data_IF_027173060135
#
_entry.id   IF_027173060135
#
_cell.length_a   1.000
_cell.length_b   1.000
_cell.length_c   1.000
_cell.angle_alpha   90.00
_cell.angle_beta   90.00
_cell.angle_gamma   90.00
#
_symmetry.space_group_name_H-M   'P 1'
#
loop_
_entity.id
_entity.type
_entity.pdbx_description
1 polymer ?
#
# COMPACT_ATOMS: atom_id res chain seq x y z
N UNK A 1 9.49 -25.01 -50.24
CA UNK A 1 8.51 -25.29 -49.08
C UNK A 1 8.44 -24.58 -48.07
N UNK A 2 8.36 -23.13 -47.92
CA UNK A 2 8.57 -22.40 -46.48
C UNK A 2 7.74 -22.07 -45.65
N UNK A 3 7.53 -22.94 -44.45
CA UNK A 3 7.04 -22.80 -43.11
C UNK A 3 6.38 -21.31 -42.81
N UNK A 4 5.65 -20.90 -42.92
CA UNK A 4 5.13 -19.37 -42.45
C UNK A 4 4.51 -19.73 -40.72
N UNK A 5 5.45 -19.39 -39.85
CA UNK A 5 5.08 -19.63 -38.97
C UNK A 5 4.24 -18.26 -38.16
N UNK A 6 3.20 -18.47 -37.89
CA UNK A 6 2.11 -17.74 -37.33
C UNK A 6 2.19 -17.14 -35.98
N UNK A 7 2.59 -16.18 -35.76
CA UNK A 7 3.00 -15.38 -34.55
C UNK A 7 1.43 -14.88 -34.05
N UNK A 8 1.21 -15.64 -32.65
CA UNK A 8 -0.08 -15.33 -31.75
C UNK A 8 0.22 -14.19 -31.35
N UNK A 9 -0.04 -13.07 -31.92
CA UNK A 9 -0.34 -11.05 -30.83
C UNK A 9 -1.22 -11.94 -29.74
N UNK A 10 -0.27 -11.84 -28.56
CA UNK A 10 -0.89 -11.40 -27.46
C UNK A 10 -1.56 -9.84 -27.47
N UNK A 11 -2.41 -10.14 -27.20
CA UNK A 11 -3.33 -8.72 -26.83
C UNK A 11 -2.74 -8.43 -25.05
N UNK A 12 -1.70 -8.15 -24.82
CA UNK A 12 -1.64 -7.71 -23.58
C UNK A 12 -2.81 -6.18 -23.39
N UNK A 13 -4.02 -6.69 -22.89
CA UNK A 13 -4.25 -4.94 -21.96
C UNK A 13 -3.72 -4.65 -20.74
N UNK A 14 -3.03 -3.57 -21.02
CA UNK A 14 -2.47 -3.02 -20.07
C UNK A 14 -3.64 -2.34 -19.75
N UNK A 15 -4.01 -2.21 -18.62
CA UNK A 15 -4.66 -1.07 -17.41
C UNK A 15 -4.03 -0.26 -17.39
N UNK A 16 -5.17 1.16 -18.52
CA UNK A 16 -4.51 2.19 -18.53
C UNK A 16 -4.54 2.58 -16.97
N UNK A 17 -3.05 2.51 -16.13
CA UNK A 17 -2.98 3.56 -15.43
C UNK A 17 -2.95 4.96 -15.92
N UNK A 18 -4.06 5.39 -15.99
CA UNK A 18 -4.69 7.03 -16.17
C UNK A 18 -3.34 7.66 -15.23
N UNK A 19 -2.17 8.35 -15.76
CA UNK A 19 -1.03 9.05 -14.97
C UNK A 19 -1.62 9.78 -14.63
N UNK A 20 -1.80 9.94 -13.50
CA UNK A 20 -1.46 11.22 -13.21
C UNK A 20 0.13 11.50 -13.12
N UNK A 21 0.65 13.04 -13.60
CA UNK A 21 1.50 13.51 -13.65
C UNK A 21 2.60 12.94 -12.30
N UNK A 22 3.77 12.25 -12.32
CA UNK A 22 4.79 11.63 -11.46
C UNK A 22 4.20 12.48 -9.81
N UNK A 23 3.47 12.32 -9.00
CA UNK A 23 3.83 12.98 -7.82
C UNK A 23 5.06 13.21 -7.37
N UNK A 24 5.15 14.73 -6.69
CA UNK A 24 5.99 15.44 -6.28
C UNK A 24 7.07 14.09 -5.70
N UNK A 25 8.36 14.02 -5.62
CA UNK A 25 9.31 13.35 -5.23
C UNK A 25 9.76 13.34 -4.10
N UNK A 26 9.30 12.22 -3.61
CA UNK A 26 9.91 12.83 -1.80
C UNK A 26 10.99 11.99 -1.47
N UNK A 27 11.96 13.06 -0.83
CA UNK A 27 13.72 13.25 -0.92
C UNK A 27 14.14 12.23 0.22
N UNK A 28 15.13 11.36 0.59
CA UNK A 28 15.67 11.62 1.65
C UNK A 28 17.00 12.71 1.92
N UNK A 29 17.98 12.37 2.74
CA UNK A 29 19.08 13.82 2.92
C UNK A 29 19.61 13.89 1.34
N UNK A 30 19.41 15.01 1.21
CA UNK A 30 20.50 16.03 0.11
C UNK A 30 19.77 15.28 -0.99
N UNK A 31 18.57 14.46 -0.81
CA UNK A 31 18.27 14.28 -2.52
C UNK A 31 17.44 15.34 -3.31
N UNK A 32 17.35 15.86 -4.32
CA UNK A 32 16.47 16.67 -4.93
C UNK A 32 15.12 16.84 -4.63
N UNK A 33 14.01 17.77 -5.14
CA UNK A 33 12.61 17.63 -4.75
C UNK A 33 11.99 18.27 -6.07
N UNK A 34 11.34 17.29 -6.35
CA UNK A 34 10.56 17.32 -7.80
C UNK A 34 8.81 17.86 -7.55
N UNK A 35 8.59 18.96 -8.42
CA UNK A 35 7.46 18.83 -8.15
C UNK A 35 7.09 20.09 -9.58
N UNK A 36 6.01 21.02 -9.33
CA UNK A 36 5.56 21.55 -10.56
C UNK A 36 5.75 23.14 -9.78
N UNK A 37 6.64 23.29 -10.08
CA UNK A 37 7.26 25.03 -8.86
C UNK A 37 7.04 26.63 -9.38
N UNK A 38 6.01 26.16 -10.75
CA UNK A 38 6.03 27.58 -11.29
C UNK A 38 4.59 27.17 -12.14
N UNK A 39 3.45 26.32 -12.29
CA UNK A 39 2.23 26.24 -12.23
C UNK A 39 2.41 25.71 -13.90
N UNK A 40 3.55 25.09 -14.68
CA UNK A 40 3.02 24.96 -15.96
C UNK A 40 2.58 23.81 -16.08
N UNK A 41 2.18 23.10 -15.39
CA UNK A 41 2.47 21.29 -15.52
C UNK A 41 3.25 20.51 -16.04
N UNK A 42 5.03 20.81 -15.62
CA UNK A 42 6.23 20.46 -15.98
C UNK A 42 6.50 20.40 -14.65
N UNK A 43 7.18 19.01 -14.51
CA UNK A 43 7.43 18.71 -13.18
C UNK A 43 8.85 19.53 -13.50
N UNK A 44 9.45 20.29 -12.08
CA UNK A 44 10.78 21.23 -11.97
C UNK A 44 11.50 20.32 -10.82
N UNK A 45 12.62 20.92 -10.49
CA UNK A 45 13.73 20.27 -9.91
C UNK A 45 13.70 21.37 -9.24
N UNK A 46 13.55 21.27 -7.67
CA UNK A 46 14.69 22.11 -6.21
C UNK A 46 15.51 21.13 -5.70
N UNK A 47 16.73 21.75 -5.82
CA UNK A 47 17.64 20.91 -4.67
C UNK A 47 18.16 21.93 -3.48
N UNK A 48 17.91 21.93 -2.57
CA UNK A 48 18.67 22.01 -1.23
C UNK A 48 20.12 22.29 -1.37
N UNK A 49 20.96 23.12 -0.79
CA UNK A 49 22.17 23.83 -1.22
C UNK A 49 22.38 24.86 0.18
N UNK A 50 23.69 24.88 0.62
CA UNK A 50 24.33 26.05 1.23
C UNK A 50 24.45 27.28 0.44
N UNK A 51 23.34 28.48 1.19
CA UNK A 51 23.59 29.90 0.20
C UNK A 51 24.66 30.28 0.83
N UNK A 52 25.64 30.16 2.01
CA UNK A 52 26.65 30.98 2.37
C UNK A 52 26.99 30.31 3.82
N UNK A 53 27.56 31.17 4.61
CA UNK A 53 28.04 30.62 6.04
C UNK A 53 26.96 31.13 6.90
N UNK A 54 26.05 32.08 6.74
CA UNK A 54 24.67 32.25 7.72
C UNK A 54 23.15 32.20 6.21
N UNK A 55 23.74 31.59 5.54
CA UNK A 55 22.74 31.39 4.63
C UNK A 55 21.84 30.25 4.16
N UNK A 56 20.95 29.99 3.91
CA UNK A 56 20.48 28.61 3.27
C UNK A 56 19.76 29.15 1.42
N UNK A 57 20.10 27.62 0.49
CA UNK A 57 19.82 28.03 -0.29
C UNK A 57 18.90 27.10 -1.26
N UNK A 58 18.06 27.82 -2.06
CA UNK A 58 17.28 26.45 -2.88
C UNK A 58 17.64 26.74 -4.44
N UNK A 59 17.96 25.75 -4.91
CA UNK A 59 18.21 25.82 -6.64
C UNK A 59 17.15 25.30 -7.27
N UNK A 60 16.50 26.13 -8.08
CA UNK A 60 15.46 25.61 -8.73
C UNK A 60 16.00 25.57 -10.46
N UNK A 61 15.35 24.30 -11.08
CA UNK A 61 15.81 24.26 -12.54
C UNK A 61 14.46 23.91 -13.30
N UNK A 62 14.09 25.23 -13.85
CA UNK A 62 12.45 24.69 -14.26
C UNK A 62 12.37 23.12 -15.54
N UNK A 63 11.69 22.84 -15.50
CA UNK A 63 11.55 21.82 -16.75
C UNK A 63 11.74 22.18 -18.12
N UNK A 64 12.10 21.39 -19.11
CA UNK A 64 11.89 21.85 -20.39
C UNK A 64 10.78 21.28 -21.09
N UNK A 65 9.93 20.07 -20.24
CA UNK A 65 9.03 19.16 -21.13
C UNK A 65 9.31 18.17 -22.08
N UNK A 66 10.82 18.28 -22.11
CA UNK A 66 11.73 17.18 -23.04
C UNK A 66 12.38 16.18 -21.89
N UNK A 67 12.23 15.91 -21.17
CA UNK A 67 12.78 15.13 -20.01
C UNK A 67 14.30 16.01 -19.31
N UNK A 68 14.64 17.36 -19.46
CA UNK A 68 15.49 18.27 -19.35
C UNK A 68 15.20 19.39 -18.38
N UNK A 69 16.28 20.04 -17.92
CA UNK A 69 15.76 20.99 -16.90
C UNK A 69 16.79 22.33 -17.74
N UNK A 70 15.95 23.75 -17.64
CA UNK A 70 16.61 24.73 -18.06
C UNK A 70 18.00 25.00 -16.34
N UNK A 71 19.24 26.18 -17.08
CA UNK A 71 19.82 26.66 -16.24
C UNK A 71 18.87 26.82 -14.69
N UNK A 72 19.71 26.58 -13.25
CA UNK A 72 19.33 26.70 -11.88
C UNK A 72 19.36 27.94 -11.67
N UNK A 73 17.85 28.75 -11.04
CA UNK A 73 18.25 29.63 -10.82
C UNK A 73 18.43 29.53 -9.11
N UNK A 74 19.52 30.45 -8.06
CA UNK A 74 19.07 30.05 -6.46
C UNK A 74 18.40 31.54 -6.25
N UNK A 75 17.80 30.83 -5.07
CA UNK A 75 17.36 31.43 -3.92
C UNK A 75 18.28 31.66 -2.56
N UNK A 76 18.01 32.45 -2.11
CA UNK A 76 18.67 32.52 -0.50
C UNK A 76 17.62 32.97 0.93
N UNK A 77 18.04 31.93 2.24
CA UNK A 77 17.26 32.39 3.15
C UNK A 77 18.38 33.05 4.24
N UNK A 78 17.83 33.81 5.10
CA UNK A 78 18.79 33.62 6.55
C UNK A 78 18.64 31.78 7.19
N UNK A 79 20.08 31.49 7.67
CA UNK A 79 19.89 30.14 8.59
C UNK A 79 18.57 30.17 9.41
N UNK A 80 17.83 29.22 9.44
CA UNK A 80 17.07 28.85 10.56
C UNK A 80 17.97 28.64 12.11
N UNK A 81 17.54 29.25 12.85
CA UNK A 81 17.94 29.13 14.44
C UNK A 81 19.19 29.71 15.02
N UNK A 82 19.25 30.11 16.39
CA UNK A 82 20.65 30.70 16.68
C UNK A 82 21.77 29.91 16.40
N UNK A 83 23.34 29.88 15.58
CA UNK A 83 24.20 28.88 14.79
C UNK A 83 23.62 27.70 14.71
N UNK A 84 22.28 27.93 13.25
CA UNK A 84 21.43 26.97 12.98
C UNK A 84 22.10 26.39 11.68
N UNK A 85 21.68 24.99 10.90
CA UNK A 85 22.17 24.61 9.98
C UNK A 85 20.74 24.27 9.09
N UNK A 86 21.14 24.23 7.45
CA UNK A 86 19.99 24.49 6.49
C UNK A 86 18.98 23.13 6.82
N UNK A 87 18.25 22.97 6.48
CA UNK A 87 17.20 22.18 6.19
C UNK A 87 17.72 21.16 5.00
N UNK A 88 17.84 19.68 5.00
CA UNK A 88 18.32 18.98 3.79
C UNK A 88 17.76 17.38 3.21
N UNK A 89 15.75 18.14 3.73
CA UNK A 89 15.13 17.30 2.63
C UNK A 89 13.87 17.87 3.35
N UNK A 90 13.31 17.50 2.39
CA UNK A 90 11.42 18.03 2.14
C UNK A 90 10.49 17.48 0.60
N UNK A 91 9.87 18.42 0.63
CA UNK A 91 8.90 17.88 -0.70
C UNK A 91 8.08 19.28 -1.34
N UNK A 92 7.85 19.18 -2.19
CA UNK A 92 6.81 19.88 -3.00
C UNK A 92 5.62 20.03 -2.84
N UNK A 93 4.44 20.98 -2.63
CA UNK A 93 3.23 20.38 -1.96
C UNK A 93 2.52 21.89 -2.14
N UNK A 94 1.18 22.07 -2.78
CA UNK A 94 0.13 22.61 -2.32
C UNK A 94 -0.46 22.61 -1.06
N UNK A 95 -0.16 23.83 -0.35
CA UNK A 95 -0.62 23.59 1.31
C UNK A 95 -1.81 24.33 0.88
N UNK A 96 -2.99 23.66 1.19
CA UNK A 96 -4.49 24.67 1.32
C UNK A 96 -5.43 23.63 0.05
N UNK A 97 -4.34 23.80 -1.22
CA UNK A 97 -4.98 23.72 -2.47
C UNK A 97 -5.55 24.72 -2.89
N UNK A 98 -4.73 25.62 -2.38
CA UNK A 98 -5.24 27.26 -3.64
C UNK A 98 -4.34 27.53 -5.22
N UNK A 99 -3.28 26.15 -5.42
CA UNK A 99 -2.62 26.36 -6.55
C UNK A 99 -1.13 26.67 -6.24
N UNK A 100 -0.71 27.65 -5.72
CA UNK A 100 0.29 27.66 -5.20
C UNK A 100 0.96 26.79 -4.37
N UNK A 101 2.67 26.16 -5.21
CA UNK A 101 3.23 25.02 -4.54
C UNK A 101 4.04 25.74 -3.21
N UNK A 102 4.43 25.26 -2.16
CA UNK A 102 5.40 25.18 -1.03
C UNK A 102 6.67 24.36 -0.82
N UNK A 103 7.31 24.58 -0.52
CA UNK A 103 8.05 23.25 -0.15
C UNK A 103 8.09 23.71 1.59
N UNK A 104 8.39 22.29 1.90
CA UNK A 104 8.05 21.71 3.10
C UNK A 104 9.13 21.25 3.28
N UNK A 105 9.90 22.01 3.98
CA UNK A 105 11.43 21.18 4.26
C UNK A 105 11.41 20.54 6.46
N UNK A 106 12.42 19.33 6.06
CA UNK A 106 13.06 19.00 6.95
C UNK A 106 14.55 18.94 7.55
N UNK A 107 14.86 18.57 8.68
CA UNK A 107 16.55 18.21 8.97
C UNK A 107 16.23 16.56 9.45
N UNK A 108 17.05 16.42 8.71
CA UNK A 108 17.62 14.90 9.16
C UNK A 108 18.22 14.84 10.51
N UNK A 109 19.28 15.51 10.75
CA UNK A 109 20.04 15.72 11.95
C UNK A 109 19.16 16.25 12.97
N UNK A 110 17.95 16.87 13.02
CA UNK A 110 16.89 17.29 13.39
C UNK A 110 17.21 19.01 13.42
N UNK A 111 15.67 19.68 14.29
CA UNK A 111 16.15 21.20 14.16
C UNK A 111 17.05 21.81 14.25
N UNK A 112 17.73 22.36 14.46
CA UNK A 112 18.61 23.37 14.99
C UNK A 112 17.78 24.59 16.37
N UNK A 113 18.87 24.84 17.18
CA UNK A 113 18.25 25.09 18.80
C UNK A 113 17.92 26.44 18.37
N UNK A 114 17.03 26.91 19.26
CA UNK A 114 15.82 27.92 18.56
C UNK A 114 15.05 28.14 17.77
N UNK A 115 14.59 26.81 16.69
CA UNK A 115 14.10 26.62 15.49
C UNK A 115 12.89 26.22 16.49
N UNK A 116 11.29 26.71 16.58
CA UNK A 116 10.35 25.63 17.29
C UNK A 116 9.69 25.10 16.97
N UNK A 117 9.33 24.66 15.56
CA UNK A 117 8.86 23.84 14.52
C UNK A 117 10.15 23.02 14.04
N UNK A 118 9.90 21.53 13.79
CA UNK A 118 9.76 20.65 12.72
C UNK A 118 10.36 20.73 11.38
N UNK A 119 9.09 21.31 10.91
CA UNK A 119 9.17 21.72 9.57
C UNK A 119 9.04 22.97 9.64
N UNK A 120 10.14 23.26 8.13
CA UNK A 120 9.92 24.85 7.78
C UNK A 120 9.40 24.84 6.40
N UNK A 121 8.65 26.16 6.03
CA UNK A 121 7.52 25.93 5.23
C UNK A 121 8.46 27.24 4.30
N UNK A 122 8.54 27.00 2.73
CA UNK A 122 9.08 27.75 2.81
C UNK A 122 7.70 28.42 1.36
N UNK A 123 7.55 30.30 0.56
CA UNK A 123 6.21 30.48 0.03
C UNK A 123 7.50 31.34 -0.95
N UNK A 124 7.31 31.20 -2.16
CA UNK A 124 8.49 31.96 -3.08
C UNK A 124 9.79 31.88 -2.38
N UNK A 125 9.93 30.86 -1.79
CA UNK A 125 11.46 30.13 -1.66
C UNK A 125 11.96 31.76 -0.33
N UNK A 126 10.87 32.13 0.46
CA UNK A 126 11.28 32.36 1.63
C UNK A 126 10.36 32.16 2.75
N UNK A 127 11.08 31.54 4.29
CA UNK A 127 10.23 30.93 4.87
C UNK A 127 8.70 31.75 5.35
N UNK A 128 7.78 31.21 5.79
CA UNK A 128 6.77 31.79 5.66
C UNK A 128 5.70 30.99 7.15
N UNK A 129 6.44 30.13 7.84
CA UNK A 129 6.23 29.89 9.26
C UNK A 129 6.75 28.19 8.71
N UNK A 130 6.19 27.16 10.08
CA UNK A 130 6.70 25.86 10.28
C UNK A 130 5.04 25.11 11.13
N UNK A 131 5.45 23.62 11.06
CA UNK A 131 4.65 22.47 11.37
C UNK A 131 5.42 21.82 12.73
N UNK A 132 4.68 21.18 14.16
CA UNK A 132 5.29 20.45 14.80
C UNK A 132 5.44 19.06 13.90
N UNK A 133 6.72 18.52 14.04
CA UNK A 133 6.18 17.30 13.41
C UNK A 133 7.51 15.86 14.17
N UNK A 134 7.94 15.05 13.26
CA UNK A 134 9.46 14.40 13.44
C UNK A 134 10.38 15.36 13.90
N UNK A 135 11.18 15.14 14.73
CA UNK A 135 11.98 15.85 15.32
C UNK A 135 13.23 15.38 14.61
N UNK A 136 13.63 14.39 13.83
CA UNK A 136 14.91 13.58 13.33
C UNK A 136 14.14 12.75 12.18
N UNK A 137 13.64 13.14 11.20
CA UNK A 137 13.01 12.48 10.44
C UNK A 137 14.04 11.88 9.50
N UNK A 138 14.45 10.59 9.08
CA UNK A 138 15.46 10.26 8.26
C UNK A 138 14.21 10.09 6.52
N UNK A 139 13.23 10.70 6.64
CA UNK A 139 12.14 10.73 5.20
C UNK A 139 11.28 11.45 5.55
N UNK A 140 10.68 12.21 4.35
CA UNK A 140 9.27 12.49 3.88
C UNK A 140 8.86 13.06 3.14
N UNK A 141 7.40 12.38 2.40
CA UNK A 141 6.55 12.27 1.64
C UNK A 141 5.23 13.16 1.61
N UNK A 142 4.79 12.33 0.50
CA UNK A 142 3.38 13.16 -0.08
C UNK A 142 2.49 11.70 -0.38
N UNK A 143 0.80 11.47 0.28
CA UNK A 143 0.15 10.99 0.05
C UNK A 143 -1.32 11.66 -0.22
N UNK A 144 -2.42 11.38 -0.41
CA UNK A 144 -3.79 11.84 0.27
C UNK A 144 -4.52 10.47 0.93
N UNK A 145 -4.26 10.99 2.49
CA UNK A 145 -4.64 9.75 3.60
C UNK A 145 -5.99 10.20 3.71
N UNK A 146 -6.79 11.09 3.78
CA UNK A 146 -8.17 11.38 3.88
C UNK A 146 -8.62 11.09 2.46
N UNK A 147 -8.41 11.19 1.47
CA UNK A 147 -9.43 11.30 0.34
C UNK A 147 -9.94 12.46 -0.57
N UNK A 148 -9.50 13.66 0.38
CA UNK A 148 -10.39 15.08 0.07
C UNK A 148 -9.04 15.80 -1.19
N UNK A 149 -8.26 14.95 -1.88
CA UNK A 149 -8.03 15.20 -3.18
C UNK A 149 -6.59 16.33 -2.85
N UNK A 150 -6.70 16.36 -2.13
CA UNK A 150 -5.00 17.43 -1.40
C UNK A 150 -3.62 16.48 -1.30
N UNK A 151 -2.83 16.67 -1.57
CA UNK A 151 -1.36 16.05 -1.25
C UNK A 151 -0.99 16.36 0.82
N UNK A 152 -1.30 15.12 1.42
CA UNK A 152 -0.91 15.54 3.10
C UNK A 152 0.52 15.25 2.86
N UNK A 153 1.11 15.40 4.03
CA UNK A 153 2.77 14.85 4.55
C UNK A 153 2.64 13.86 4.99
N UNK A 154 3.51 12.82 4.70
CA UNK A 154 4.28 12.00 5.76
C UNK A 154 5.52 12.23 6.33
N UNK A 155 6.12 11.27 7.33
CA UNK A 155 7.07 10.98 7.94
C UNK A 155 7.43 10.13 8.69
N UNK A 156 8.78 9.30 8.61
CA UNK A 156 9.54 8.31 9.27
C UNK A 156 10.69 8.32 9.97
N UNK A 157 10.46 8.09 11.03
CA UNK A 157 12.21 7.59 11.81
C UNK A 157 12.43 6.75 12.49
N UNK A 158 13.85 5.83 12.23
CA UNK A 158 14.46 4.85 13.02
C UNK A 158 14.75 5.22 14.37
N UNK A 159 14.13 6.46 15.05
CA UNK A 159 14.77 6.93 16.07
C UNK A 159 13.73 6.74 17.19
N UNK A 160 12.71 5.83 16.79
CA UNK A 160 11.80 5.36 17.58
C UNK A 160 10.07 6.01 17.42
N UNK A 161 9.64 7.32 17.00
CA UNK A 161 8.72 7.58 16.99
C UNK A 161 8.31 6.81 15.60
N UNK A 162 9.16 5.95 14.16
CA UNK A 162 8.38 5.58 13.60
C UNK A 162 7.62 5.70 12.64
N UNK A 163 6.52 6.08 11.78
CA UNK A 163 5.56 6.21 10.67
C UNK A 163 4.69 7.06 11.06
N UNK A 164 4.57 8.75 10.91
CA UNK A 164 3.98 9.24 11.27
C UNK A 164 2.71 10.46 9.79
N UNK A 165 1.55 10.56 9.86
CA UNK A 165 0.86 11.24 8.57
C UNK A 165 0.79 12.67 9.64
N UNK A 166 0.76 14.02 8.55
CA UNK A 166 -0.19 15.14 8.56
C UNK A 166 -0.94 15.64 7.66
N UNK A 167 -2.03 15.90 7.99
CA UNK A 167 -3.44 16.05 7.15
C UNK A 167 -3.27 17.86 6.60
N UNK A 168 -3.41 17.75 5.48
CA UNK A 168 -3.16 19.26 4.55
C UNK A 168 -4.43 20.23 4.72
N UNK A 169 -4.84 20.98 5.52
CA UNK A 169 -6.41 21.06 5.71
C UNK A 169 -6.30 22.42 4.67
N UNK A 170 -8.15 22.85 4.12
CA UNK A 170 -7.83 23.96 3.34
C UNK A 170 -7.41 25.10 3.94
N UNK A 171 -6.85 25.41 5.02
CA UNK A 171 -6.23 26.19 5.49
C UNK A 171 -4.89 26.51 5.65
N UNK A 172 -4.15 25.18 4.65
CA UNK A 172 -2.54 24.81 4.18
C UNK A 172 -2.12 25.18 5.73
N UNK A 173 -2.80 24.31 6.42
CA UNK A 173 -2.11 23.78 7.82
C UNK A 173 -1.76 22.44 7.63
N UNK A 174 -0.48 21.86 8.31
CA UNK A 174 -0.64 20.48 8.60
C UNK A 174 -0.89 20.36 9.68
N UNK A 175 -1.78 19.40 10.09
CA UNK A 175 -2.69 19.01 11.59
C UNK A 175 -1.98 16.94 11.41
N UNK A 176 -2.13 16.86 12.57
CA UNK A 176 -1.32 15.22 12.89
C UNK A 176 -2.36 14.71 12.31
N UNK A 177 -2.15 13.53 11.30
CA UNK A 177 -2.81 12.45 10.90
C UNK A 177 -2.90 11.46 11.49
N UNK A 178 -4.36 10.46 11.23
CA UNK A 178 -4.34 9.58 12.55
C UNK A 178 -3.25 8.36 12.44
N UNK A 179 -2.95 8.15 11.36
CA UNK A 179 -1.88 6.71 10.70
C UNK A 179 -0.40 7.41 11.85
N UNK A 180 -0.46 6.69 12.81
CA UNK A 180 1.06 6.33 13.22
C UNK A 180 1.36 5.44 13.44
N UNK A 181 2.16 4.94 13.58
CA UNK A 181 2.86 3.44 13.67
C UNK A 181 4.62 3.80 14.02
N UNK A 182 4.85 3.72 16.07
CA UNK A 182 6.50 3.08 16.30
C UNK A 182 6.90 1.89 15.40
N UNK A 183 8.15 2.20 15.08
CA UNK A 183 8.93 1.44 14.72
C UNK A 183 10.47 2.01 14.16
N UNK A 184 11.23 0.71 14.54
CA UNK A 184 12.97 1.47 13.93
C UNK A 184 12.40 1.94 12.21
N UNK A 185 13.16 0.50 11.50
CA UNK A 185 12.93 1.26 9.70
C UNK A 185 11.92 0.40 9.67
N UNK A 186 10.81 1.37 9.26
CA UNK A 186 9.97 0.70 8.48
C UNK A 186 9.81 0.25 6.77
N UNK A 187 9.68 -0.75 6.78
CA UNK A 187 9.47 -0.87 4.85
C UNK A 187 7.66 -0.86 4.69
N UNK A 188 7.30 -0.14 4.29
CA UNK A 188 5.78 0.50 4.01
C UNK A 188 5.42 0.45 2.39
N UNK A 189 4.48 0.55 2.21
CA UNK A 189 3.06 0.25 0.43
C UNK A 189 2.57 0.78 1.20
N UNK A 190 1.37 1.94 -0.17
CA UNK A 190 0.35 2.55 -0.08
C UNK A 190 -0.93 1.67 -0.54
N UNK A 191 -1.99 1.66 -0.05
CA UNK A 191 -3.22 1.26 -0.93
C UNK A 191 -4.39 1.43 -0.41
N UNK A 192 -5.22 1.36 -1.05
CA UNK A 192 -6.96 1.82 -0.57
C UNK A 192 -7.39 -0.01 0.02
N UNK A 193 -7.22 0.08 0.82
CA UNK A 193 -7.70 -1.23 1.20
C UNK A 193 -8.90 -1.63 1.72
N UNK A 194 -9.71 -0.33 2.19
CA UNK A 194 -11.00 -0.45 2.61
C UNK A 194 -12.58 0.22 1.25
N UNK A 195 -11.37 0.66 -0.01
CA UNK A 195 -12.48 1.06 -0.85
C UNK A 195 -13.29 2.75 -0.61
N UNK A 196 -12.81 3.58 0.38
CA UNK A 196 -12.70 4.64 0.50
C UNK A 196 -12.41 5.55 -0.13
N UNK A 197 -11.36 5.77 -0.93
CA UNK A 197 -10.93 6.58 -1.63
C UNK A 197 -9.38 7.60 -1.04
N UNK A 198 -9.78 6.74 0.57
CA UNK A 198 -7.94 7.38 1.33
C UNK A 198 -7.28 6.26 1.16
N UNK A 199 -6.23 7.12 1.25
CA UNK A 199 -4.58 6.03 1.84
C UNK A 199 -4.76 5.25 2.69
N UNK A 200 -4.57 4.18 3.04
CA UNK A 200 -3.76 3.30 4.10
C UNK A 200 -2.93 2.90 3.73
N UNK A 201 -1.97 2.40 4.83
CA UNK A 201 -0.64 2.20 4.69
C UNK A 201 -0.72 0.52 5.45
N UNK A 202 0.17 -0.15 4.41
CA UNK A 202 0.59 -1.66 4.57
C UNK A 202 2.11 -1.26 5.70
N UNK A 203 2.72 -2.07 6.62
CA UNK A 203 3.48 -1.34 7.28
C UNK A 203 4.61 -2.86 7.49
N UNK A 204 5.78 -3.25 7.18
CA UNK A 204 6.52 -4.18 8.28
C UNK A 204 7.51 -3.96 8.64
N UNK A 205 7.60 -3.93 10.03
CA UNK A 205 8.21 -3.13 10.98
C UNK A 205 9.26 -4.37 11.86
N UNK A 206 10.52 -3.29 12.13
CA UNK A 206 11.11 -4.16 13.39
C UNK A 206 11.40 -2.91 14.38
N UNK A 207 11.25 -3.39 15.43
CA UNK A 207 11.32 -2.78 17.18
C UNK A 207 10.35 -2.25 17.16
N UNK A 208 9.36 -2.42 16.89
CA UNK A 208 7.15 -1.87 16.99
C UNK A 208 7.91 -1.58 18.53
N UNK A 209 6.86 -0.58 19.18
CA UNK A 209 6.37 -0.23 20.51
C UNK A 209 5.18 -0.54 20.74
N UNK A 210 4.75 -2.04 20.51
CA UNK A 210 2.99 -2.49 20.61
C UNK A 210 3.17 -3.66 21.23
N UNK A 211 2.26 -4.86 20.85
CA UNK A 211 2.59 -6.24 21.63
C UNK A 211 3.74 -6.83 20.94
N UNK A 212 4.03 -6.87 19.72
CA UNK A 212 4.82 -7.70 19.21
C UNK A 212 6.29 -6.55 18.77
N UNK A 213 7.46 -7.49 18.89
CA UNK A 213 8.63 -6.55 18.54
C UNK A 213 8.94 -6.20 16.78
N UNK A 214 8.50 -7.38 15.97
CA UNK A 214 8.82 -7.61 15.25
C UNK A 214 7.08 -7.61 14.02
N UNK A 215 6.74 -7.17 13.21
CA UNK A 215 5.34 -8.15 12.87
C UNK A 215 4.72 -7.05 11.16
N UNK A 216 4.11 -7.33 10.67
CA UNK A 216 3.59 -6.54 9.46
C UNK A 216 2.11 -6.00 10.05
N UNK A 217 1.48 -5.05 9.76
CA UNK A 217 0.19 -4.02 10.14
C UNK A 217 0.15 -3.35 9.02
N UNK A 218 -1.56 -3.27 8.52
CA UNK A 218 -2.08 -2.58 8.14
C UNK A 218 -2.70 -1.45 8.86
N UNK A 219 -2.74 -0.24 8.54
CA UNK A 219 -2.60 0.89 9.05
C UNK A 219 -3.71 1.80 8.10
N UNK A 220 -5.42 1.39 8.69
CA UNK A 220 -6.74 2.31 7.96
C UNK A 220 -6.09 4.08 7.89
N UNK A 221 -7.00 4.41 6.90
CA UNK A 221 -6.59 6.11 7.02
C UNK A 221 -7.59 6.74 8.08
N UNK A 222 -7.81 6.02 9.22
CA UNK A 222 -9.15 6.54 10.02
C UNK A 222 -7.77 5.90 11.32
N UNK A 223 -6.77 5.54 11.33
CA UNK A 223 -5.97 5.08 12.58
C UNK A 223 -5.98 3.95 13.01
N UNK A 224 -6.89 3.10 12.23
CA UNK A 224 -7.21 1.21 13.21
C UNK A 224 -6.11 0.87 12.48
N UNK A 225 -5.69 0.08 13.17
CA UNK A 225 -4.18 -0.75 12.95
C UNK A 225 -5.12 -2.69 12.86
N UNK A 226 -4.31 -3.24 11.93
CA UNK A 226 -4.84 -4.97 11.36
C UNK A 226 -3.70 -5.18 11.40
N UNK A 227 -3.19 -6.06 12.59
CA UNK A 227 -2.00 -6.76 12.76
C UNK A 227 -2.17 -7.87 12.02
N UNK A 228 -1.20 -8.39 11.15
CA UNK A 228 -1.27 -9.20 10.31
C UNK A 228 -0.42 -10.57 10.61
N UNK A 229 0.69 -9.91 11.12
CA UNK A 229 1.91 -11.06 11.52
C UNK A 229 2.37 -10.56 12.58
N UNK A 230 2.50 -10.77 13.37
CA UNK A 230 3.59 -10.31 14.81
C UNK A 230 4.63 -11.52 15.61
N UNK A 231 5.83 -10.91 16.13
CA UNK A 231 6.19 -11.80 16.67
C UNK A 231 6.95 -10.77 18.03
N UNK A 232 6.40 -11.18 19.16
CA UNK A 232 6.63 -10.82 20.36
C UNK A 232 8.29 -10.44 20.88
N UNK A 233 9.45 -11.46 20.36
CA UNK A 233 10.15 -12.18 20.44
C UNK A 233 11.37 -11.16 19.62
N UNK A 234 11.01 -11.17 18.46
CA UNK A 234 11.56 -10.32 17.58
C UNK A 234 12.54 -11.53 16.98
N UNK A 235 12.39 -13.04 17.06
CA UNK A 235 13.19 -13.65 16.51
C UNK A 235 12.72 -14.39 14.49
N UNK A 236 11.85 -13.87 14.24
CA UNK A 236 11.19 -13.60 13.03
C UNK A 236 10.82 -12.26 12.85
N UNK A 237 10.90 -12.19 11.47
CA UNK A 237 10.87 -10.51 10.43
C UNK A 237 10.26 -10.98 9.48
N UNK A 238 9.41 -9.89 8.70
CA UNK A 238 8.55 -10.20 7.63
C UNK A 238 9.04 -9.53 6.82
N UNK A 239 9.01 -9.43 5.24
CA UNK A 239 8.42 -8.35 4.33
C UNK A 239 7.21 -8.88 4.12
N UNK A 240 6.72 -7.45 3.34
CA UNK A 240 5.29 -7.52 2.94
C UNK A 240 4.77 -6.78 1.61
N UNK A 241 4.32 -6.82 0.83
CA UNK A 241 3.91 -6.68 -0.43
C UNK A 241 2.43 -6.78 -0.56
N UNK A 242 2.00 -5.37 -1.20
CA UNK A 242 0.13 -5.10 -1.42
C UNK A 242 0.15 -6.10 -3.01
N UNK A 243 -0.85 -7.07 -3.02
CA UNK A 243 -1.01 -7.44 -4.07
C UNK A 243 -2.87 -7.78 -4.71
N UNK A 244 -2.88 -8.43 -5.63
CA UNK A 244 -4.43 -8.94 -6.27
C UNK A 244 -4.19 -10.23 -6.27
N UNK A 245 -4.33 -11.07 -4.80
CA UNK A 245 -3.57 -12.67 -4.84
C UNK A 245 -5.19 -13.47 -5.31
N UNK A 246 -6.68 -12.98 -5.57
CA UNK A 246 -7.88 -13.49 -5.44
C UNK A 246 -8.23 -13.39 -6.67
N UNK A 247 -7.42 -12.10 -7.45
CA UNK A 247 -7.94 -11.66 -9.28
C UNK A 247 -9.09 -10.94 -8.92
N UNK A 248 -9.62 -10.16 -7.95
CA UNK A 248 -10.63 -9.45 -7.29
C UNK A 248 -10.70 -8.01 -7.81
N UNK A 249 -9.75 -7.05 -8.03
CA UNK A 249 -9.39 -6.02 -8.14
C UNK A 249 -9.15 -5.45 -6.50
N UNK A 250 -9.43 -5.61 -5.36
CA UNK A 250 -9.61 -5.49 -3.82
C UNK A 250 -7.98 -6.01 -3.70
N UNK A 251 -7.25 -4.88 -2.61
CA UNK A 251 -5.95 -4.94 -2.52
C UNK A 251 -5.86 -6.34 -0.71
N UNK A 252 -5.19 -7.16 -1.27
CA UNK A 252 -4.34 -8.30 -0.67
C UNK A 252 -3.04 -7.76 -0.32
N UNK A 253 -2.51 -8.45 1.11
CA UNK A 253 -1.39 -8.37 0.78
C UNK A 253 -0.62 -10.12 1.48
N UNK A 254 0.47 -9.98 0.35
CA UNK A 254 1.70 -10.68 0.92
C UNK A 254 2.51 -10.94 1.98
N UNK A 255 2.72 -11.45 2.79
CA UNK A 255 4.29 -11.46 3.97
C UNK A 255 5.00 -12.82 3.43
N UNK A 256 6.33 -12.36 3.67
CA UNK A 256 7.35 -13.66 3.66
C UNK A 256 7.89 -13.27 5.00
N UNK A 257 7.76 -14.31 5.69
CA UNK A 257 9.27 -14.45 7.03
C UNK A 257 10.13 -14.77 6.61
N UNK A 258 11.12 -13.46 6.90
CA UNK A 258 12.39 -13.83 6.27
C UNK A 258 13.48 -15.16 6.62
N UNK A 259 12.96 -15.47 7.97
CA UNK A 259 13.89 -16.01 8.75
C UNK A 259 13.38 -17.90 8.27
N UNK A 260 11.81 -17.95 8.12
CA UNK A 260 11.72 -19.34 7.81
C UNK A 260 11.21 -19.58 6.09
N UNK A 261 11.16 -18.42 5.15
CA UNK A 261 10.72 -18.65 3.89
C UNK A 261 9.36 -19.20 3.48
N UNK A 262 8.88 -18.99 4.90
CA UNK A 262 7.59 -19.01 4.82
C UNK A 262 6.35 -17.44 4.41
N UNK A 263 5.27 -18.07 3.51
CA UNK A 263 5.03 -17.28 2.97
C UNK A 263 3.18 -17.38 3.15
N UNK A 264 2.27 -16.46 3.75
CA UNK A 264 0.87 -15.71 3.88
C UNK A 264 0.66 -15.00 2.98
N UNK A 265 -0.66 -15.57 2.36
CA UNK A 265 -1.76 -14.88 1.72
C UNK A 265 -2.68 -14.29 2.41
N UNK A 266 -2.79 -12.93 2.85
CA UNK A 266 -3.83 -12.19 3.38
C UNK A 266 -5.07 -11.40 2.24
N UNK A 267 -6.52 -12.07 2.59
CA UNK A 267 -7.19 -11.43 1.61
C UNK A 267 -7.74 -10.56 1.79
N UNK A 268 -8.42 -9.44 1.40
CA UNK A 268 -8.53 -8.17 1.81
C UNK A 268 -10.17 -8.33 1.23
N UNK A 269 -11.23 -7.77 2.33
CA UNK A 269 -12.93 -7.85 2.27
C UNK A 269 -13.22 -6.65 1.42
N UNK A 270 -12.64 -5.73 0.96
CA UNK A 270 -12.70 -3.80 0.70
C UNK A 270 -13.18 -3.33 1.84
N UNK A 271 -12.92 -3.82 2.85
CA UNK A 271 -13.59 -3.40 4.35
C UNK A 271 -12.72 -2.89 5.15
N UNK A 272 -11.30 -2.89 4.87
CA UNK A 272 -10.30 -2.99 5.52
C UNK A 272 -10.02 -4.29 6.50
N UNK A 273 -10.74 -5.52 6.37
CA UNK A 273 -10.40 -6.65 7.25
C UNK A 273 -9.88 -7.54 6.03
N UNK A 274 -8.88 -8.26 6.55
CA UNK A 274 -8.23 -9.62 6.06
C UNK A 274 -8.35 -10.51 6.87
N UNK A 275 -8.52 -12.01 5.86
CA UNK A 275 -7.93 -13.14 6.32
C UNK A 275 -6.96 -14.45 5.92
N UNK A 276 -6.37 -14.62 6.61
CA UNK A 276 -5.09 -15.73 5.59
C UNK A 276 -5.93 -16.88 5.08
N UNK A 277 -5.20 -17.03 3.26
CA UNK A 277 -5.32 -17.89 2.74
C UNK A 277 -4.87 -19.36 2.99
N UNK A 278 -4.77 -20.35 2.65
CA UNK A 278 -6.16 -20.97 2.16
C UNK A 278 -6.92 -20.91 3.22
N UNK A 279 -8.54 -20.66 3.58
CA UNK A 279 -9.34 -20.85 4.81
C UNK A 279 -10.74 -21.76 3.32
N UNK A 280 -11.45 -22.68 4.07
CA UNK A 280 -12.14 -23.41 3.40
C UNK A 280 -13.22 -23.09 4.16
N UNK A 281 -14.39 -22.80 4.03
CA UNK A 281 -16.24 -22.87 4.42
C UNK A 281 -16.54 -23.79 4.13
N UNK A 282 -18.26 -24.36 4.88
CA UNK A 282 -19.00 -25.17 4.18
C UNK A 282 -20.05 -24.77 3.40
N UNK A 283 -20.15 -25.67 2.53
CA UNK A 283 -21.40 -25.08 0.88
C UNK A 283 -22.22 -25.88 1.35
N UNK A 284 -23.48 -25.25 0.71
CA UNK A 284 -24.44 -26.23 0.69
C UNK A 284 -24.87 -25.76 -1.27
N UNK A 285 -25.46 -26.76 -1.87
CA UNK A 285 -26.30 -26.62 -2.84
C UNK A 285 -27.28 -27.73 -3.29
N UNK A 286 -28.30 -27.20 -4.06
CA UNK A 286 -29.54 -28.01 -4.32
C UNK A 286 -30.08 -28.60 -5.89
N UNK A 287 -30.28 -29.74 -5.94
CA UNK A 287 -30.59 -29.67 -7.82
C UNK A 287 -31.95 -30.73 -7.35
N UNK A 288 -32.67 -31.05 -8.79
CA UNK A 288 -33.57 -32.04 -9.12
C UNK A 288 -33.27 -33.11 -9.79
N UNK A 289 -33.55 -34.10 -9.73
CA UNK A 289 -33.69 -35.60 -10.43
C UNK A 289 -32.55 -35.50 -10.39
N UNK A 290 -32.05 -35.84 -12.07
CA UNK A 290 -30.65 -36.30 -12.81
C UNK A 290 -30.49 -34.80 -13.08
N UNK A 291 -30.53 -33.17 -13.13
CA UNK A 291 -29.92 -32.17 -13.31
C UNK A 291 -28.68 -31.92 -12.95
N UNK A 292 -27.25 -31.59 -13.35
CA UNK A 292 -26.17 -31.30 -12.76
C UNK A 292 -26.60 -30.41 -12.54
N UNK A 293 -25.58 -30.05 -11.38
CA UNK A 293 -25.42 -28.58 -10.43
C UNK A 293 -23.96 -28.03 -10.43
N UNK A 294 -23.57 -26.40 -10.77
CA UNK A 294 -22.24 -26.34 -10.85
C UNK A 294 -22.23 -25.64 -9.37
N UNK A 295 -21.25 -25.88 -8.55
CA UNK A 295 -21.11 -25.27 -7.22
C UNK A 295 -20.39 -24.51 -7.35
N UNK A 296 -20.32 -23.23 -7.09
CA UNK A 296 -19.37 -22.06 -6.75
C UNK A 296 -18.62 -22.46 -5.60
N UNK A 297 -17.55 -23.50 -4.98
CA UNK A 297 -17.34 -23.84 -3.65
C UNK A 297 -16.47 -22.38 -3.05
N UNK A 298 -15.37 -21.80 -4.05
CA UNK A 298 -14.65 -20.40 -3.48
C UNK A 298 -15.71 -19.50 -3.19
N UNK A 299 -16.90 -19.71 -3.11
CA UNK A 299 -17.59 -18.21 -3.06
C UNK A 299 -17.81 -17.29 -1.88
N UNK A 300 -17.39 -18.40 -0.95
CA UNK A 300 -17.43 -18.15 0.56
C UNK A 300 -15.89 -18.53 1.25
N UNK A 301 -15.08 -18.88 0.11
CA UNK A 301 -13.47 -19.23 0.79
C UNK A 301 -12.81 -17.65 0.48
N UNK A 302 -11.67 -17.86 1.14
CA UNK A 302 -10.46 -17.02 0.81
C UNK A 302 -9.37 -18.22 0.07
N UNK A 303 -8.96 -17.09 -0.70
CA UNK A 303 -8.25 -18.30 -1.91
C UNK A 303 -7.35 -17.68 -2.69
N UNK A 304 -6.31 -17.72 -3.26
CA UNK A 304 -5.94 -16.86 -3.98
C UNK A 304 -5.76 -17.84 -5.76
N UNK A 305 -5.27 -17.05 -6.34
CA UNK A 305 -5.30 -17.74 -7.86
C UNK A 305 -4.36 -18.92 -7.96
N UNK A 306 -3.72 -18.95 -7.00
CA UNK A 306 -2.70 -20.51 -7.35
C UNK A 306 -3.55 -21.39 -6.38
N UNK A 307 -4.34 -21.43 -5.29
CA UNK A 307 -5.28 -22.24 -4.52
C UNK A 307 -5.49 -23.51 -5.74
N UNK A 308 -5.32 -24.68 -4.99
CA UNK A 308 -5.33 -25.95 -5.78
C UNK A 308 -7.06 -26.43 -5.32
N UNK A 309 -8.02 -26.82 -6.03
CA UNK A 309 -9.19 -27.76 -5.53
C UNK A 309 -8.73 -28.99 -5.18
N UNK A 310 -9.08 -29.96 -4.30
CA UNK A 310 -8.74 -31.69 -4.51
C UNK A 310 -10.11 -31.95 -3.76
N UNK A 311 -10.40 -33.37 -4.37
CA UNK A 311 -11.89 -33.63 -3.76
C UNK A 311 -11.23 -34.76 -3.10
N UNK A 312 -11.42 -34.56 -1.57
CA UNK A 312 -10.99 -35.64 -0.69
C UNK A 312 -11.88 -36.67 -0.26
N UNK A 313 -13.22 -36.69 -0.19
CA UNK A 313 -14.06 -37.75 -0.22
C UNK A 313 -15.14 -37.47 -0.93
N UNK A 314 -14.88 -38.67 -2.04
CA UNK A 314 -16.46 -37.99 -3.32
C UNK A 314 -17.36 -38.09 -2.66
N UNK A 315 -18.94 -37.81 -3.77
CA UNK A 315 -19.76 -37.99 -2.99
C UNK A 315 -20.53 -39.86 -3.55
N UNK A 316 -21.61 -40.27 -2.77
CA UNK A 316 -22.27 -41.55 -2.57
C UNK A 316 -23.18 -41.59 -3.60
N UNK A 317 -23.56 -40.62 -4.19
CA UNK A 317 -24.83 -40.84 -5.02
C UNK A 317 -24.57 -39.96 -6.28
N UNK A 318 -23.44 -39.12 -6.35
CA UNK A 318 -23.35 -38.53 -7.89
C UNK A 318 -21.53 -39.23 -8.09
N UNK A 319 -21.66 -38.36 -8.96
CA UNK A 319 -19.75 -37.80 -9.64
C UNK A 319 -19.37 -36.30 -9.38
N UNK A 320 -17.95 -35.72 -9.13
CA UNK A 320 -17.78 -34.50 -9.45
C UNK A 320 -16.24 -34.43 -10.34
N UNK A 321 -16.76 -33.16 -11.06
CA UNK A 321 -15.93 -32.43 -12.07
C UNK A 321 -15.57 -31.18 -11.44
N UNK A 322 -14.65 -31.11 -11.17
CA UNK A 322 -13.71 -29.64 -10.87
C UNK A 322 -13.54 -28.77 -12.49
N UNK A 323 -14.15 -27.64 -12.52
CA UNK A 323 -14.63 -26.97 -13.66
C UNK A 323 -13.18 -25.99 -13.99
N UNK A 324 -13.25 -25.87 -15.16
CA UNK A 324 -11.81 -24.71 -15.88
C UNK A 324 -12.47 -23.78 -15.30
N UNK A 325 -13.23 -23.21 -14.68
CA UNK A 325 -13.68 -21.53 -14.03
C UNK A 325 -13.83 -21.76 -12.26
N UNK A 326 -13.29 -23.29 -11.98
CA UNK A 326 -12.86 -23.58 -10.71
C UNK A 326 -14.17 -23.73 -9.94
N UNK A 327 -14.76 -24.26 -10.05
CA UNK A 327 -16.35 -24.58 -9.45
C UNK A 327 -15.85 -26.16 -9.65
N UNK A 328 -17.16 -26.81 -8.81
CA UNK A 328 -17.31 -28.23 -8.90
C UNK A 328 -18.57 -28.76 -9.23
N UNK A 329 -18.52 -29.16 -10.64
CA UNK A 329 -19.64 -29.89 -11.41
C UNK A 329 -20.49 -30.99 -10.17
N UNK A 330 -21.52 -31.11 -10.03
CA UNK A 330 -22.50 -32.16 -9.60
C UNK A 330 -22.95 -32.92 -10.52
N UNK A 331 -22.81 -34.86 -10.55
CA UNK A 331 -23.79 -35.08 -11.46
C UNK A 331 -24.47 -36.18 -10.90
N UNK A 332 -25.72 -36.11 -10.39
CA UNK A 332 -26.40 -37.35 -9.91
C UNK A 332 -26.14 -38.64 -10.59
N UNK A 333 -26.05 -39.89 -9.98
CA UNK A 333 -26.21 -41.24 -10.70
C UNK A 333 -27.27 -41.86 -11.11
N UNK A 334 -28.24 -40.87 -11.41
CA UNK A 334 -28.96 -41.16 -11.46
C UNK A 334 -30.74 -40.65 -10.88
N UNK A 335 -31.88 -40.95 -10.79
CA UNK A 335 -33.22 -40.48 -9.77
C UNK A 335 -32.85 -40.72 -8.43
N UNK A 336 -32.57 -39.74 -7.69
CA UNK A 336 -32.43 -40.14 -6.27
C UNK A 336 -32.84 -38.94 -5.34
N UNK A 337 -33.27 -39.34 -3.99
CA UNK A 337 -34.22 -37.88 -3.67
C UNK A 337 -33.52 -37.77 -2.25
N UNK A 338 -31.87 -38.56 -2.14
CA UNK A 338 -31.25 -38.66 -0.64
C UNK A 338 -30.40 -37.16 -1.15
N UNK A 339 -30.11 -36.88 0.14
CA UNK A 339 -29.09 -35.65 -0.04
C UNK A 339 -27.95 -36.35 0.08
N UNK A 340 -26.78 -35.49 -0.84
CA UNK A 340 -25.16 -36.34 -1.52
C UNK A 340 -24.56 -34.93 -0.08
N UNK A 341 -23.28 -35.76 -0.06
CA UNK A 341 -21.91 -34.83 1.06
C UNK A 341 -20.46 -35.24 -0.07
N UNK A 342 -19.87 -34.29 0.05
CA UNK A 342 -18.50 -34.53 -0.33
C UNK A 342 -17.51 -33.53 0.46
N UNK A 343 -16.69 -33.79 0.68
CA UNK A 343 -15.54 -32.92 0.90
C UNK A 343 -14.14 -32.64 -0.03
N UNK A 344 -14.13 -31.15 -0.06
CA UNK A 344 -13.03 -30.73 -0.97
C UNK A 344 -11.87 -30.08 0.31
N UNK A 345 -10.67 -29.85 -0.62
CA UNK A 345 -9.35 -29.20 0.41
C UNK A 345 -8.87 -28.14 -1.26
N UNK A 346 -8.53 -26.95 -0.18
CA UNK A 346 -7.92 -25.85 -1.10
C UNK A 346 -6.31 -25.88 -0.40
N UNK A 347 -5.58 -25.87 -1.66
CA UNK A 347 -4.20 -26.08 -1.28
C UNK A 347 -3.39 -24.80 -1.76
N UNK A 348 -2.64 -24.07 -0.86
CA UNK A 348 -1.81 -23.06 -1.58
C UNK A 348 -0.31 -22.63 -0.80
N UNK A 349 0.94 -22.76 -1.40
CA UNK A 349 2.16 -22.14 -0.44
C UNK A 349 2.13 -23.14 0.64
N UNK A 350 2.09 -24.59 0.30
CA UNK A 350 2.45 -25.58 1.32
C UNK A 350 1.40 -25.91 2.43
N UNK A 351 -0.16 -24.50 2.78
CA UNK A 351 -1.38 -24.69 3.34
C UNK A 351 -2.26 -24.94 2.80
N UNK A 352 -2.97 -26.26 4.03
CA UNK A 352 -4.33 -26.54 3.45
C UNK A 352 -5.47 -26.19 4.09
N UNK A 353 -6.49 -26.02 3.77
CA UNK A 353 -7.94 -26.49 4.38
C UNK A 353 -9.07 -27.17 3.74
N UNK A 354 -10.17 -27.53 4.51
CA UNK A 354 -10.92 -28.49 4.13
C UNK A 354 -12.64 -28.16 4.22
N UNK A 355 -13.20 -28.24 3.21
CA UNK A 355 -14.68 -27.96 3.98
C UNK A 355 -15.55 -28.93 3.10
N UNK A 356 -17.01 -29.20 3.73
CA UNK A 356 -17.78 -30.27 3.36
C UNK A 356 -18.84 -29.74 2.19
N UNK A 357 -19.79 -29.97 1.39
CA UNK A 357 -20.44 -29.83 0.69
C UNK A 357 -21.37 -30.93 0.85
N UNK A 358 -22.60 -30.24 1.52
CA UNK A 358 -23.98 -30.80 1.21
C UNK A 358 -24.98 -30.12 -0.03
N UNK A 359 -25.28 -31.63 -0.83
CA UNK A 359 -26.09 -31.79 -1.96
C UNK A 359 -27.58 -31.61 -1.38
N UNK A 360 -28.32 -30.80 -1.93
CA UNK A 360 -29.92 -31.35 -1.70
C UNK A 360 -30.57 -31.58 -3.05
N UNK A 361 -30.89 -33.20 -2.61
CA UNK A 361 -31.67 -33.62 -4.47
C UNK A 361 -33.00 -33.57 -3.97
N UNK A 362 -33.93 -32.62 -4.77
CA UNK A 362 -34.99 -32.38 -4.55
C UNK A 362 -36.02 -33.23 -5.85
N UNK A 363 -36.80 -34.06 -5.20
CA UNK A 363 -37.70 -34.85 -5.73
C UNK A 363 -38.12 -33.97 -7.20
#
# INVERSE_FOLDING_TARGET
MWRKRISALAVATALAVVGAAPSAWAGGQGDPLYGDLNGDGVVDRAVLAGGGADECGVQVSLGDGAGGYGAPTTYTYDTPGEYGYCPDMGVVVDLGGDGTVELVLAWFDGRPPGVETDLLVLRDYQPAGGFDAIYQPSYIGLADFNGDGRQDVYQWTDQGDGFLTFLNTASGQLVRGPIEWCSGWPAYEFADFNRNGATDVLIAYFEGCGENFTGVVVLLDNGTAVELEGDPWGDSYWAATVVDANADGIPDVRTTNESTGEVTHFIGNGRGGFGAAPLADDDTASTKGTKKVDIPVLANDLYTSATKITIVTPPKYGKLQITSRRTVLYTPNGQHTQSDKFVYRLTADGKTDIAGVTVRVKS
#
